data_IF_358708198010
#
_entry.id   IF_358708198010
#
_cell.length_a   1.000
_cell.length_b   1.000
_cell.length_c   1.000
_cell.angle_alpha   90.00
_cell.angle_beta   90.00
_cell.angle_gamma   90.00
#
_symmetry.space_group_name_H-M   'P 1'
#
loop_
_entity.id
_entity.type
_entity.pdbx_description
1 polymer ?
2 non-polymer ?
3 non-polymer ?
4 non-polymer ?
5 water ?
#
# COMPACT_ATOMS: atom_id res chain seq x y z
N UNK A 9 25.15 7.52 -11.37
CA UNK A 9 24.66 8.11 -10.09
C UNK A 9 23.36 8.86 -10.38
N UNK A 10 22.43 8.86 -9.42
CA UNK A 10 21.14 9.51 -9.60
C UNK A 10 21.13 10.96 -9.12
N UNK A 11 20.20 11.74 -9.67
CA UNK A 11 20.08 13.15 -9.31
C UNK A 11 18.61 13.56 -9.39
N UNK A 12 18.35 14.84 -9.17
CA UNK A 12 16.99 15.36 -9.24
C UNK A 12 16.66 16.05 -10.56
N UNK A 13 17.48 15.80 -11.59
CA UNK A 13 17.27 16.41 -12.91
C UNK A 13 18.22 15.82 -13.96
N UNK A 14 17.88 16.01 -15.24
CA UNK A 14 18.71 15.49 -16.31
C UNK A 14 18.43 14.02 -16.57
N UNK A 15 19.36 13.35 -17.26
CA UNK A 15 19.23 11.93 -17.59
C UNK A 15 19.04 11.05 -16.36
N UNK A 16 19.76 11.37 -15.29
CA UNK A 16 19.68 10.60 -14.05
C UNK A 16 18.60 11.14 -13.11
N UNK A 17 17.66 11.88 -13.68
CA UNK A 17 16.58 12.45 -12.89
C UNK A 17 15.57 11.42 -12.42
N UNK A 18 14.66 11.79 -11.52
CA UNK A 18 13.63 10.89 -10.96
C UNK A 18 12.91 10.03 -12.00
N UNK A 19 12.64 10.60 -13.17
CA UNK A 19 11.94 9.88 -14.23
C UNK A 19 12.72 8.68 -14.75
N UNK A 20 14.02 8.64 -14.52
CA UNK A 20 14.83 7.53 -15.02
C UNK A 20 15.62 6.78 -13.95
N UNK A 21 15.28 7.00 -12.70
CA UNK A 21 15.98 6.31 -11.61
C UNK A 21 15.94 4.79 -11.77
N UNK A 22 14.79 4.27 -12.17
CA UNK A 22 14.64 2.83 -12.34
C UNK A 22 15.56 2.23 -13.41
N UNK A 23 16.09 3.07 -14.30
CA UNK A 23 16.96 2.61 -15.37
C UNK A 23 18.43 2.64 -14.96
N UNK A 24 18.73 3.35 -13.88
CA UNK A 24 20.10 3.48 -13.41
C UNK A 24 20.71 2.20 -12.86
N UNK A 25 19.95 1.48 -12.04
CA UNK A 25 20.45 0.27 -11.42
C UNK A 25 19.33 -0.76 -11.24
N UNK A 26 19.63 -2.04 -11.47
CA UNK A 26 18.63 -3.12 -11.33
C UNK A 26 17.91 -3.08 -9.98
N UNK A 27 18.63 -2.68 -8.95
CA UNK A 27 18.09 -2.59 -7.60
C UNK A 27 17.08 -1.46 -7.43
N UNK A 28 16.97 -0.59 -8.43
CA UNK A 28 16.05 0.53 -8.38
C UNK A 28 14.71 0.19 -9.02
N UNK A 29 14.43 -1.09 -9.21
CA UNK A 29 13.17 -1.48 -9.86
C UNK A 29 11.97 -0.94 -9.09
N UNK A 30 12.12 -0.80 -7.77
CA UNK A 30 11.03 -0.28 -6.92
C UNK A 30 10.49 1.08 -7.36
N UNK A 31 11.38 1.95 -7.83
CA UNK A 31 10.99 3.30 -8.19
C UNK A 31 9.81 3.32 -9.22
N UNK A 32 9.56 2.20 -9.91
CA UNK A 32 8.46 2.14 -10.90
C UNK A 32 7.22 1.35 -10.48
N UNK A 33 7.14 0.98 -9.21
CA UNK A 33 6.03 0.18 -8.69
C UNK A 33 4.74 0.95 -8.38
N UNK A 34 3.89 0.36 -7.54
CA UNK A 34 2.58 0.95 -7.26
C UNK A 34 2.34 1.57 -5.88
N UNK A 35 3.37 1.62 -5.04
CA UNK A 35 3.19 2.15 -3.68
C UNK A 35 4.32 3.07 -3.33
N UNK A 36 4.58 4.02 -4.22
CA UNK A 36 5.67 4.97 -4.07
C UNK A 36 5.35 6.23 -3.30
N UNK A 37 6.39 6.86 -2.79
CA UNK A 37 6.31 8.13 -2.08
C UNK A 37 7.26 9.13 -2.79
N UNK A 38 7.01 10.43 -2.66
CA UNK A 38 5.90 11.01 -1.89
C UNK A 38 4.57 11.01 -2.65
N UNK A 39 3.51 11.48 -1.98
CA UNK A 39 2.21 11.55 -2.62
C UNK A 39 1.52 12.86 -2.27
N UNK A 40 0.51 13.22 -3.03
CA UNK A 40 -0.24 14.41 -2.71
C UNK A 40 -1.25 13.93 -1.66
N UNK A 41 -1.24 14.55 -0.49
CA UNK A 41 -2.17 14.15 0.55
C UNK A 41 -3.47 14.89 0.24
N UNK A 42 -4.34 14.23 -0.54
CA UNK A 42 -5.59 14.82 -0.99
C UNK A 42 -6.86 14.37 -0.29
N UNK A 43 -7.77 15.32 -0.03
CA UNK A 43 -9.04 15.02 0.63
C UNK A 43 -9.79 13.94 -0.17
N UNK A 44 -9.49 13.81 -1.46
CA UNK A 44 -10.15 12.81 -2.31
C UNK A 44 -9.95 11.37 -1.82
N UNK A 45 -8.81 11.09 -1.21
CA UNK A 45 -8.54 9.74 -0.73
C UNK A 45 -7.96 9.73 0.66
N UNK A 46 -8.37 10.70 1.46
CA UNK A 46 -7.94 10.81 2.84
C UNK A 46 -9.15 10.50 3.71
N UNK A 47 -9.01 9.64 4.71
CA UNK A 47 -10.15 9.34 5.55
C UNK A 47 -9.77 9.52 7.01
N UNK A 48 -10.68 10.09 7.79
CA UNK A 48 -10.41 10.30 9.20
C UNK A 48 -10.65 9.00 9.96
N UNK A 49 -9.82 8.72 10.96
CA UNK A 49 -9.98 7.52 11.74
C UNK A 49 -9.33 7.68 13.10
N UNK A 50 -9.69 6.79 14.03
CA UNK A 50 -9.12 6.82 15.37
C UNK A 50 -7.83 6.05 15.25
N UNK A 51 -6.71 6.76 15.28
CA UNK A 51 -5.42 6.10 15.15
C UNK A 51 -4.62 6.12 16.43
N UNK A 52 -3.61 5.27 16.46
CA UNK A 52 -2.73 5.16 17.61
C UNK A 52 -2.09 6.52 17.86
N UNK A 53 -2.02 6.94 19.12
CA UNK A 53 -1.40 8.21 19.43
C UNK A 53 0.09 8.10 19.22
N UNK A 54 0.69 9.18 18.75
CA UNK A 54 2.11 9.22 18.48
C UNK A 54 2.83 9.53 19.79
N UNK A 55 3.59 8.59 20.30
CA UNK A 55 4.31 8.84 21.54
C UNK A 55 5.81 8.83 21.25
N UNK A 56 6.39 10.03 21.19
CA UNK A 56 7.82 10.13 20.95
C UNK A 56 8.39 11.28 21.77
N UNK A 57 9.59 11.10 22.28
CA UNK A 57 10.28 12.14 23.05
C UNK A 57 11.74 12.07 22.64
N UNK A 58 12.09 12.80 21.59
CA UNK A 58 13.45 12.82 21.11
C UNK A 58 14.18 13.94 21.83
N UNK A 59 14.41 13.70 23.12
CA UNK A 59 15.06 14.64 24.00
C UNK A 59 16.13 15.50 23.34
N UNK A 60 17.30 14.92 23.14
CA UNK A 60 18.39 15.64 22.50
C UNK A 60 19.47 14.70 22.03
N UNK A 61 20.04 15.02 20.89
CA UNK A 61 21.09 14.23 20.29
C UNK A 61 22.38 14.97 20.56
N UNK A 62 23.28 14.33 21.30
CA UNK A 62 24.56 14.95 21.65
C UNK A 62 25.63 14.59 20.64
N UNK A 63 26.39 15.58 20.17
CA UNK A 63 27.47 15.38 19.21
C UNK A 63 27.06 14.53 17.99
N UNK A 64 25.89 14.82 17.40
CA UNK A 64 25.44 14.06 16.25
C UNK A 64 26.33 14.37 15.07
N UNK A 65 26.29 13.53 14.04
CA UNK A 65 27.10 13.74 12.86
C UNK A 65 26.26 14.43 11.78
N UNK A 66 26.76 15.54 11.26
CA UNK A 66 26.06 16.29 10.20
C UNK A 66 26.71 15.93 8.86
N UNK A 67 25.91 15.35 7.99
CA UNK A 67 26.39 14.90 6.68
C UNK A 67 25.78 15.58 5.45
N UNK A 68 26.64 15.99 4.53
CA UNK A 68 26.20 16.58 3.28
C UNK A 68 26.54 15.45 2.31
N UNK A 69 25.53 14.71 1.85
CA UNK A 69 25.81 13.59 0.94
C UNK A 69 25.50 13.96 -0.49
N UNK A 70 25.41 15.25 -0.75
CA UNK A 70 25.13 15.69 -2.09
C UNK A 70 23.66 15.74 -2.44
N UNK A 71 22.82 15.00 -1.72
CA UNK A 71 21.39 14.99 -2.03
C UNK A 71 20.54 15.64 -0.92
N UNK A 72 21.16 15.85 0.25
CA UNK A 72 20.47 16.46 1.37
C UNK A 72 21.50 16.72 2.46
N UNK A 73 21.04 17.27 3.58
CA UNK A 73 21.89 17.49 4.75
C UNK A 73 21.24 16.55 5.73
N UNK A 74 22.02 15.59 6.22
CA UNK A 74 21.50 14.58 7.11
C UNK A 74 22.21 14.59 8.44
N UNK A 75 21.46 14.32 9.51
CA UNK A 75 22.00 14.29 10.86
C UNK A 75 21.89 12.88 11.42
N UNK A 76 23.01 12.24 11.67
CA UNK A 76 23.02 10.88 12.21
C UNK A 76 23.13 10.95 13.73
N UNK A 77 22.16 10.38 14.44
CA UNK A 77 22.17 10.43 15.90
C UNK A 77 22.83 9.21 16.54
N UNK A 78 23.48 9.43 17.67
CA UNK A 78 24.15 8.35 18.39
C UNK A 78 23.21 7.67 19.41
N UNK A 79 22.29 8.44 19.99
CA UNK A 79 21.36 7.91 20.97
C UNK A 79 20.40 6.89 20.35
N UNK A 80 19.58 6.27 21.19
CA UNK A 80 18.63 5.26 20.73
C UNK A 80 17.23 5.74 21.10
N UNK A 81 16.63 6.53 20.23
CA UNK A 81 15.29 7.06 20.45
C UNK A 81 14.32 6.09 19.82
N UNK A 82 13.34 5.66 20.60
CA UNK A 82 12.37 4.69 20.14
C UNK A 82 11.05 5.28 19.66
N UNK A 83 10.49 4.64 18.63
CA UNK A 83 9.20 5.02 18.08
C UNK A 83 8.40 3.73 18.08
N UNK A 84 7.42 3.63 18.99
CA UNK A 84 6.59 2.44 19.09
C UNK A 84 5.27 2.70 18.42
N UNK A 85 5.03 2.07 17.29
CA UNK A 85 3.79 2.29 16.60
C UNK A 85 3.47 1.12 15.65
N UNK A 86 2.19 0.88 15.44
CA UNK A 86 1.73 -0.19 14.56
C UNK A 86 2.37 -1.54 14.86
N UNK A 87 2.43 -1.89 16.14
CA UNK A 87 2.99 -3.17 16.54
C UNK A 87 4.49 -3.34 16.40
N UNK A 88 5.21 -2.25 16.11
CA UNK A 88 6.65 -2.36 15.97
C UNK A 88 7.42 -1.39 16.83
N UNK A 89 8.68 -1.69 17.06
CA UNK A 89 9.52 -0.83 17.85
C UNK A 89 10.63 -0.33 16.96
N UNK A 90 10.42 0.85 16.37
CA UNK A 90 11.39 1.44 15.48
C UNK A 90 12.39 2.29 16.25
N UNK A 91 13.60 2.40 15.72
CA UNK A 91 14.63 3.20 16.36
C UNK A 91 15.06 4.31 15.42
N UNK A 92 15.10 5.54 15.92
CA UNK A 92 15.50 6.68 15.12
C UNK A 92 16.94 6.50 14.70
N UNK A 93 17.21 6.74 13.41
CA UNK A 93 18.57 6.61 12.91
C UNK A 93 19.13 7.96 12.48
N UNK A 94 18.30 8.77 11.83
CA UNK A 94 18.74 10.06 11.32
C UNK A 94 17.56 10.87 10.82
N UNK A 95 17.78 12.17 10.65
CA UNK A 95 16.78 13.01 10.04
C UNK A 95 17.50 13.84 8.98
N UNK A 96 16.79 14.21 7.92
CA UNK A 96 17.38 14.98 6.84
C UNK A 96 16.32 15.90 6.27
N UNK A 97 16.68 16.70 5.26
CA UNK A 97 15.74 17.67 4.73
C UNK A 97 15.54 17.72 3.22
N UNK A 98 14.37 18.21 2.82
CA UNK A 98 14.06 18.37 1.41
C UNK A 98 13.45 19.75 1.22
N UNK A 99 13.88 20.45 0.19
CA UNK A 99 13.37 21.77 -0.13
C UNK A 99 13.25 21.83 -1.65
N UNK A 100 12.04 22.06 -2.18
CA UNK A 100 10.77 22.26 -1.46
C UNK A 100 10.38 20.94 -0.80
N UNK A 101 9.19 20.89 -0.20
CA UNK A 101 8.75 19.66 0.45
C UNK A 101 8.51 18.57 -0.58
N UNK A 102 8.46 17.32 -0.12
CA UNK A 102 8.21 16.20 -1.00
C UNK A 102 6.69 15.95 -1.03
N UNK A 103 6.08 15.78 0.14
CA UNK A 103 4.63 15.61 0.20
C UNK A 103 3.99 16.97 0.00
N UNK A 104 2.76 16.97 -0.51
CA UNK A 104 1.99 18.20 -0.69
C UNK A 104 0.66 17.90 0.02
N UNK A 105 -0.11 18.94 0.31
CA UNK A 105 -1.39 18.76 0.98
C UNK A 105 -2.38 19.47 0.06
N UNK A 106 -3.27 18.71 -0.58
CA UNK A 106 -4.24 19.26 -1.53
C UNK A 106 -3.53 20.14 -2.55
N UNK A 107 -2.41 19.62 -3.06
CA UNK A 107 -1.63 20.33 -4.06
C UNK A 107 -0.65 21.38 -3.58
N UNK A 108 -0.66 21.67 -2.28
CA UNK A 108 0.21 22.69 -1.74
C UNK A 108 1.58 22.19 -1.25
N UNK A 109 2.62 22.81 -1.79
CA UNK A 109 3.99 22.51 -1.40
C UNK A 109 4.34 23.41 -0.24
N UNK A 110 5.20 22.92 0.65
CA UNK A 110 5.73 23.73 1.74
C UNK A 110 7.18 23.96 1.33
N UNK A 111 7.81 25.04 1.84
CA UNK A 111 9.21 25.32 1.45
C UNK A 111 10.23 24.29 1.94
N UNK A 112 9.92 23.62 3.05
CA UNK A 112 10.83 22.65 3.63
C UNK A 112 10.13 21.47 4.31
N UNK A 113 10.71 20.29 4.14
CA UNK A 113 10.17 19.10 4.80
C UNK A 113 11.33 18.34 5.49
N UNK A 114 11.11 17.92 6.73
CA UNK A 114 12.11 17.15 7.45
C UNK A 114 11.62 15.70 7.55
N UNK A 115 12.56 14.76 7.42
CA UNK A 115 12.27 13.33 7.52
C UNK A 115 13.09 12.71 8.63
N UNK A 116 12.38 12.11 9.58
CA UNK A 116 12.95 11.40 10.72
C UNK A 116 12.89 9.92 10.32
N UNK A 117 14.02 9.34 10.00
CA UNK A 117 14.08 7.97 9.52
C UNK A 117 14.37 6.96 10.64
N UNK A 118 13.43 6.04 10.86
CA UNK A 118 13.56 5.00 11.88
C UNK A 118 13.61 3.61 11.24
N UNK A 119 14.20 2.66 11.95
CA UNK A 119 14.29 1.28 11.48
C UNK A 119 14.17 0.34 12.65
N UNK A 120 13.43 -0.75 12.51
CA UNK A 120 13.31 -1.70 13.62
C UNK A 120 14.34 -2.80 13.48
N UNK A 121 14.35 -3.75 14.42
CA UNK A 121 15.32 -4.84 14.41
C UNK A 121 15.31 -5.70 13.16
N UNK A 122 14.20 -5.67 12.42
CA UNK A 122 14.13 -6.46 11.20
C UNK A 122 14.38 -5.68 9.92
N UNK A 123 14.75 -4.41 10.06
CA UNK A 123 15.01 -3.62 8.87
C UNK A 123 13.77 -2.87 8.35
N UNK A 124 12.66 -2.97 9.07
CA UNK A 124 11.45 -2.26 8.66
C UNK A 124 11.66 -0.77 8.87
N UNK A 125 11.18 0.03 7.94
CA UNK A 125 11.37 1.47 8.05
C UNK A 125 10.09 2.28 8.29
N UNK A 126 10.22 3.31 9.11
CA UNK A 126 9.12 4.22 9.38
C UNK A 126 9.72 5.61 9.26
N UNK A 127 9.05 6.51 8.54
CA UNK A 127 9.56 7.87 8.38
C UNK A 127 8.49 8.85 8.85
N UNK A 128 8.90 9.78 9.70
CA UNK A 128 7.97 10.81 10.17
C UNK A 128 8.35 12.05 9.42
N UNK A 129 7.37 12.65 8.75
CA UNK A 129 7.64 13.87 8.02
C UNK A 129 7.09 15.09 8.76
N UNK A 130 7.84 16.19 8.71
CA UNK A 130 7.44 17.44 9.36
C UNK A 130 7.56 18.58 8.32
N UNK A 131 6.46 19.31 8.11
CA UNK A 131 6.45 20.45 7.18
C UNK A 131 6.92 21.70 7.89
N UNK A 132 7.62 22.57 7.16
CA UNK A 132 8.05 23.84 7.73
C UNK A 132 7.51 24.95 6.84
N UNK A 133 6.90 25.97 7.43
CA UNK A 133 6.44 27.11 6.62
C UNK A 133 7.33 28.27 7.06
N UNK A 134 7.42 29.30 6.24
CA UNK A 134 8.25 30.44 6.56
C UNK A 134 7.66 31.17 7.77
N UNK A 135 8.51 31.64 8.67
CA UNK A 135 8.01 32.35 9.83
C UNK A 135 9.12 32.51 10.85
N UNK A 136 8.77 32.45 12.13
CA UNK A 136 9.75 32.58 13.20
C UNK A 136 10.86 31.55 12.99
N UNK A 137 12.10 31.99 13.18
CA UNK A 137 13.24 31.10 13.00
C UNK A 137 13.21 29.97 14.02
N UNK A 138 13.68 28.80 13.60
CA UNK A 138 13.76 27.66 14.50
C UNK A 138 15.21 27.58 15.02
N UNK A 139 15.40 27.63 16.34
CA UNK A 139 16.73 27.56 16.94
C UNK A 139 17.59 26.40 16.45
N UNK A 140 17.05 25.19 16.57
CA UNK A 140 17.77 23.98 16.17
C UNK A 140 18.25 23.94 14.73
N UNK A 141 17.45 24.48 13.82
CA UNK A 141 17.82 24.48 12.41
C UNK A 141 19.17 25.14 12.12
N UNK A 142 19.48 26.22 12.84
CA UNK A 142 20.77 26.88 12.61
C UNK A 142 21.90 25.91 12.95
N UNK A 143 21.73 25.12 14.01
CA UNK A 143 22.76 24.19 14.43
C UNK A 143 23.10 23.24 13.30
N UNK A 144 22.09 22.86 12.55
CA UNK A 144 22.29 21.94 11.44
C UNK A 144 22.84 22.61 10.19
N UNK A 145 22.08 23.55 9.65
CA UNK A 145 22.46 24.25 8.43
C UNK A 145 23.76 25.06 8.49
N UNK A 146 24.05 25.73 9.61
CA UNK A 146 25.26 26.53 9.72
C UNK A 146 26.49 25.69 9.97
N UNK A 147 26.30 24.44 10.40
CA UNK A 147 27.43 23.58 10.66
C UNK A 147 27.61 22.49 9.62
N UNK A 148 26.77 22.52 8.59
CA UNK A 148 26.87 21.54 7.51
C UNK A 148 27.95 21.99 6.51
N UNK A 149 28.78 21.06 6.08
CA UNK A 149 29.80 21.38 5.10
C UNK A 149 29.10 21.76 3.79
N UNK A 150 29.71 22.68 3.03
CA UNK A 150 29.15 23.16 1.77
C UNK A 150 29.44 22.18 0.64
N UNK A 151 30.34 21.25 0.89
CA UNK A 151 30.69 20.23 -0.09
C UNK A 151 30.38 18.88 0.55
N UNK A 152 30.33 17.82 -0.24
CA UNK A 152 30.05 16.51 0.32
C UNK A 152 31.05 16.17 1.41
N UNK A 153 30.54 15.65 2.51
CA UNK A 153 31.38 15.28 3.64
C UNK A 153 30.59 15.29 4.94
N UNK A 154 31.18 14.74 5.99
CA UNK A 154 30.52 14.71 7.27
C UNK A 154 31.33 15.53 8.26
N UNK A 155 30.68 15.89 9.35
CA UNK A 155 31.32 16.68 10.40
C UNK A 155 30.51 16.41 11.69
N UNK A 156 31.22 16.33 12.82
CA UNK A 156 30.55 16.12 14.10
C UNK A 156 30.21 17.48 14.67
N UNK A 157 28.95 17.67 15.05
CA UNK A 157 28.50 18.92 15.62
C UNK A 157 28.91 18.96 17.08
N UNK A 158 29.65 19.98 17.47
CA UNK A 158 30.08 20.13 18.86
C UNK A 158 28.95 20.78 19.64
N UNK A 159 27.98 19.98 20.05
CA UNK A 159 26.85 20.48 20.81
C UNK A 159 25.72 19.46 20.78
N UNK A 160 24.51 19.87 21.12
CA UNK A 160 23.40 18.94 21.11
C UNK A 160 22.23 19.58 20.39
N UNK A 161 21.36 18.73 19.85
CA UNK A 161 20.19 19.21 19.15
C UNK A 161 18.93 18.69 19.80
N UNK A 162 18.03 19.60 20.15
CA UNK A 162 16.78 19.19 20.76
C UNK A 162 15.80 18.85 19.64
N UNK A 163 15.74 17.58 19.28
CA UNK A 163 14.87 17.16 18.20
C UNK A 163 13.39 17.49 18.45
N UNK A 164 12.95 17.45 19.70
CA UNK A 164 11.56 17.77 19.99
C UNK A 164 11.22 19.19 19.52
N UNK A 165 12.22 20.07 19.51
CA UNK A 165 12.02 21.44 19.04
C UNK A 165 11.90 21.49 17.52
N UNK A 166 12.05 20.35 16.86
CA UNK A 166 11.90 20.28 15.41
C UNK A 166 10.56 19.62 15.08
N UNK A 167 9.69 19.51 16.09
CA UNK A 167 8.37 18.92 15.94
C UNK A 167 7.27 19.83 16.46
N UNK A 168 6.06 19.75 15.87
CA UNK A 168 4.96 20.60 16.33
C UNK A 168 4.43 20.06 17.66
N UNK A 169 3.87 20.93 18.50
CA UNK A 169 3.34 20.51 19.80
C UNK A 169 2.25 19.45 19.66
N UNK A 170 1.30 19.70 18.77
CA UNK A 170 0.22 18.74 18.56
C UNK A 170 0.67 17.77 17.48
N UNK A 171 0.56 16.50 17.74
CA UNK A 171 1.03 15.51 16.80
C UNK A 171 0.02 14.69 16.03
N UNK A 172 -1.03 15.35 15.55
CA UNK A 172 -2.04 14.69 14.73
C UNK A 172 -1.26 14.41 13.44
N UNK A 173 -1.64 13.37 12.73
CA UNK A 173 -0.88 13.02 11.55
C UNK A 173 -1.64 12.29 10.47
N UNK A 174 -1.01 12.17 9.31
CA UNK A 174 -1.54 11.42 8.18
C UNK A 174 -0.65 10.17 8.11
N UNK A 175 -1.20 9.04 7.68
CA UNK A 175 -0.35 7.85 7.53
C UNK A 175 -0.79 7.04 6.32
N UNK A 176 0.18 6.45 5.62
CA UNK A 176 -0.10 5.62 4.47
C UNK A 176 1.08 4.71 4.23
N UNK A 177 0.90 3.69 3.42
CA UNK A 177 1.97 2.75 3.12
C UNK A 177 2.69 3.29 1.87
N UNK A 178 4.01 3.46 1.98
CA UNK A 178 4.75 3.99 0.86
C UNK A 178 6.16 3.47 0.65
N UNK A 179 7.07 4.36 0.27
CA UNK A 179 8.43 3.97 -0.03
C UNK A 179 9.46 5.00 0.36
N UNK A 180 10.72 4.64 0.14
CA UNK A 180 11.80 5.60 0.37
C UNK A 180 11.65 6.52 -0.84
N UNK A 181 11.99 7.80 -0.71
CA UNK A 181 11.85 8.72 -1.84
C UNK A 181 13.13 8.92 -2.66
N UNK A 182 14.17 8.12 -2.41
CA UNK A 182 15.41 8.17 -3.20
C UNK A 182 15.75 6.71 -3.45
N UNK A 183 16.47 6.42 -4.55
CA UNK A 183 16.83 5.04 -4.89
C UNK A 183 17.41 4.33 -3.67
N UNK A 184 17.13 3.03 -3.48
CA UNK A 184 16.32 2.16 -4.34
C UNK A 184 14.78 2.27 -4.27
N UNK A 185 14.26 3.26 -3.54
CA UNK A 185 12.82 3.45 -3.46
C UNK A 185 12.04 2.26 -2.89
N UNK A 186 12.66 1.55 -1.96
CA UNK A 186 12.07 0.39 -1.34
C UNK A 186 10.68 0.69 -0.76
N UNK A 187 9.75 -0.23 -0.97
CA UNK A 187 8.40 -0.05 -0.45
C UNK A 187 8.24 -0.70 0.91
N UNK A 188 7.01 -0.77 1.40
CA UNK A 188 6.80 -1.34 2.72
C UNK A 188 7.20 -0.32 3.77
N UNK A 189 7.36 0.93 3.38
CA UNK A 189 7.72 1.97 4.34
C UNK A 189 6.47 2.53 5.02
N UNK A 190 6.54 2.70 6.34
CA UNK A 190 5.42 3.29 7.08
C UNK A 190 5.65 4.82 7.15
N UNK A 191 4.77 5.57 6.48
CA UNK A 191 4.86 7.01 6.50
C UNK A 191 3.89 7.61 7.53
N UNK A 192 4.38 8.60 8.25
CA UNK A 192 3.62 9.33 9.28
C UNK A 192 3.97 10.81 9.00
N UNK A 193 3.05 11.57 8.44
CA UNK A 193 3.32 12.98 8.15
C UNK A 193 2.50 13.83 9.14
N UNK A 194 3.20 14.56 10.00
CA UNK A 194 2.53 15.40 11.00
C UNK A 194 1.72 16.47 10.28
N UNK A 195 0.46 16.62 10.66
CA UNK A 195 -0.43 17.58 10.02
C UNK A 195 -0.07 19.04 10.25
N UNK A 196 0.46 19.36 11.43
CA UNK A 196 0.80 20.74 11.78
C UNK A 196 2.22 21.16 11.40
N UNK A 197 2.37 22.13 10.48
CA UNK A 197 3.72 22.55 10.11
C UNK A 197 4.27 23.47 11.17
N UNK A 198 5.59 23.54 11.29
CA UNK A 198 6.18 24.48 12.25
C UNK A 198 6.88 25.53 11.39
N UNK A 199 7.65 26.43 11.99
CA UNK A 199 8.28 27.45 11.18
C UNK A 199 9.80 27.42 11.10
N UNK A 200 10.30 28.05 10.04
CA UNK A 200 11.71 28.20 9.76
C UNK A 200 11.78 29.59 9.15
N UNK A 201 12.86 30.33 9.39
CA UNK A 201 12.98 31.66 8.83
C UNK A 201 13.35 31.56 7.35
N UNK A 202 13.06 32.63 6.61
CA UNK A 202 13.38 32.66 5.19
C UNK A 202 14.88 32.41 5.01
N UNK A 203 15.69 32.98 5.90
CA UNK A 203 17.14 32.79 5.82
C UNK A 203 17.55 31.34 6.07
N UNK A 204 16.91 30.68 7.02
CA UNK A 204 17.24 29.28 7.29
C UNK A 204 16.92 28.45 6.05
N UNK A 205 15.74 28.65 5.47
CA UNK A 205 15.32 27.92 4.29
C UNK A 205 16.25 28.20 3.10
N UNK A 206 16.59 29.45 2.89
CA UNK A 206 17.48 29.79 1.78
C UNK A 206 18.89 29.25 2.01
N UNK A 207 19.32 29.22 3.26
CA UNK A 207 20.64 28.69 3.54
C UNK A 207 20.69 27.23 3.10
N UNK A 208 19.69 26.45 3.50
CA UNK A 208 19.66 25.06 3.10
C UNK A 208 19.62 24.93 1.58
N UNK A 209 18.75 25.70 0.93
CA UNK A 209 18.65 25.62 -0.52
C UNK A 209 19.94 26.03 -1.21
N UNK A 210 20.64 27.03 -0.67
CA UNK A 210 21.87 27.47 -1.30
C UNK A 210 22.96 26.40 -1.15
N UNK A 211 22.92 25.65 -0.05
CA UNK A 211 23.92 24.59 0.13
C UNK A 211 23.66 23.46 -0.85
N UNK A 212 22.39 23.12 -1.05
CA UNK A 212 22.00 22.05 -1.97
C UNK A 212 22.21 22.44 -3.43
N UNK A 213 22.07 23.73 -3.71
CA UNK A 213 22.23 24.24 -5.08
C UNK A 213 21.05 23.91 -5.99
N UNK A 214 20.18 23.01 -5.58
CA UNK A 214 19.03 22.65 -6.42
C UNK A 214 17.94 22.00 -5.57
N UNK A 215 16.73 21.95 -6.13
CA UNK A 215 15.61 21.32 -5.44
C UNK A 215 15.95 19.85 -5.24
N UNK A 216 15.63 19.32 -4.06
CA UNK A 216 15.93 17.91 -3.83
C UNK A 216 14.69 17.11 -3.40
N UNK A 217 13.55 17.45 -4.01
CA UNK A 217 12.30 16.75 -3.72
C UNK A 217 11.88 15.90 -4.92
N UNK A 218 11.51 14.66 -4.65
CA UNK A 218 11.05 13.77 -5.70
C UNK A 218 9.62 14.17 -6.04
N UNK A 219 9.24 14.08 -7.33
CA UNK A 219 7.87 14.44 -7.73
C UNK A 219 6.85 13.52 -7.00
N UNK A 220 5.66 14.02 -6.74
CA UNK A 220 4.67 13.17 -6.07
C UNK A 220 4.31 12.02 -7.01
N UNK A 221 3.95 10.89 -6.40
CA UNK A 221 3.62 9.67 -7.12
C UNK A 221 2.16 9.31 -7.04
N UNK A 222 1.66 8.49 -7.99
CA UNK A 222 0.25 8.09 -8.00
C UNK A 222 -0.12 7.35 -6.72
N UNK A 223 -1.24 7.72 -6.11
CA UNK A 223 -1.66 7.06 -4.87
C UNK A 223 -2.14 5.61 -5.19
N UNK A 224 -2.57 5.40 -6.43
CA UNK A 224 -3.08 4.10 -6.88
C UNK A 224 -4.21 3.55 -6.00
N UNK A 225 -4.11 2.33 -5.48
CA UNK A 225 -5.22 1.79 -4.67
C UNK A 225 -5.15 2.06 -3.15
N UNK A 226 -4.30 3.00 -2.75
CA UNK A 226 -4.12 3.30 -1.33
C UNK A 226 -5.02 4.45 -0.85
N UNK A 227 -5.37 4.38 0.44
CA UNK A 227 -6.07 5.46 1.10
C UNK A 227 -5.05 6.00 2.10
N UNK A 228 -5.23 7.26 2.49
CA UNK A 228 -4.36 7.89 3.48
C UNK A 228 -5.23 8.10 4.72
N UNK A 229 -4.75 7.70 5.90
CA UNK A 229 -5.53 7.89 7.13
C UNK A 229 -5.11 9.17 7.83
N UNK A 230 -6.04 9.83 8.48
CA UNK A 230 -5.77 11.06 9.20
C UNK A 230 -6.27 10.88 10.62
N UNK A 231 -5.41 11.08 11.61
CA UNK A 231 -5.83 10.89 12.99
C UNK A 231 -6.79 11.97 13.47
N UNK A 232 -7.59 11.70 14.38
N UNK B 9 5.59 -23.89 -15.03
CA UNK B 9 4.20 -23.46 -14.73
C UNK B 9 4.04 -23.44 -13.21
N UNK B 10 3.28 -22.49 -12.69
CA UNK B 10 3.08 -22.39 -11.24
C UNK B 10 1.91 -23.23 -10.74
N UNK B 11 1.95 -23.57 -9.45
CA UNK B 11 0.89 -24.37 -8.83
C UNK B 11 0.74 -23.95 -7.36
N UNK B 12 -0.12 -24.64 -6.64
CA UNK B 12 -0.34 -24.35 -5.22
C UNK B 12 0.44 -25.28 -4.29
N UNK B 13 1.41 -26.01 -4.82
CA UNK B 13 2.22 -26.92 -4.02
C UNK B 13 3.44 -27.45 -4.81
N UNK B 14 4.41 -28.00 -4.07
CA UNK B 14 5.60 -28.54 -4.71
C UNK B 14 6.60 -27.46 -5.05
N UNK B 15 7.52 -27.77 -5.96
CA UNK B 15 8.54 -26.81 -6.38
C UNK B 15 7.97 -25.51 -6.93
N UNK B 16 6.90 -25.61 -7.72
CA UNK B 16 6.27 -24.45 -8.32
C UNK B 16 5.19 -23.86 -7.41
N UNK B 17 5.29 -24.16 -6.12
CA UNK B 17 4.34 -23.67 -5.14
C UNK B 17 4.48 -22.19 -4.86
N UNK B 18 3.49 -21.57 -4.17
CA UNK B 18 3.48 -20.15 -3.84
C UNK B 18 4.81 -19.61 -3.31
N UNK B 19 5.51 -20.41 -2.51
CA UNK B 19 6.79 -20.00 -1.93
C UNK B 19 7.88 -19.77 -2.99
N UNK B 20 7.72 -20.33 -4.18
CA UNK B 20 8.74 -20.16 -5.23
C UNK B 20 8.21 -19.55 -6.53
N UNK B 21 7.04 -18.94 -6.48
CA UNK B 21 6.47 -18.34 -7.67
C UNK B 21 7.41 -17.30 -8.27
N UNK B 22 8.04 -16.50 -7.41
CA UNK B 22 8.93 -15.45 -7.88
C UNK B 22 10.16 -15.97 -8.64
N UNK B 23 10.45 -17.26 -8.48
CA UNK B 23 11.60 -17.87 -9.14
C UNK B 23 11.23 -18.46 -10.49
N UNK B 24 9.94 -18.67 -10.73
CA UNK B 24 9.48 -19.26 -11.98
C UNK B 24 9.69 -18.37 -13.20
N UNK B 25 9.37 -17.09 -13.10
CA UNK B 25 9.49 -16.18 -14.23
C UNK B 25 9.90 -14.78 -13.76
N UNK B 26 10.76 -14.10 -14.52
CA UNK B 26 11.21 -12.75 -14.17
C UNK B 26 10.05 -11.79 -13.89
N UNK B 27 8.94 -11.99 -14.62
CA UNK B 27 7.77 -11.14 -14.49
C UNK B 27 7.02 -11.36 -13.17
N UNK B 28 7.43 -12.39 -12.42
CA UNK B 28 6.79 -12.71 -11.16
C UNK B 28 7.53 -12.07 -9.98
N UNK B 29 8.36 -11.07 -10.25
CA UNK B 29 9.11 -10.42 -9.18
C UNK B 29 8.16 -9.83 -8.11
N UNK B 30 6.96 -9.43 -8.54
CA UNK B 30 5.98 -8.86 -7.62
C UNK B 30 5.63 -9.77 -6.44
N UNK B 31 5.57 -11.08 -6.69
CA UNK B 31 5.18 -12.02 -5.65
C UNK B 31 6.03 -11.87 -4.37
N UNK B 32 7.22 -11.28 -4.46
CA UNK B 32 8.07 -11.11 -3.26
C UNK B 32 8.14 -9.70 -2.66
N UNK B 33 7.27 -8.80 -3.12
CA UNK B 33 7.27 -7.41 -2.67
C UNK B 33 6.60 -7.16 -1.30
N UNK B 34 6.20 -5.91 -1.06
CA UNK B 34 5.64 -5.54 0.25
C UNK B 34 4.15 -5.26 0.35
N UNK B 35 3.41 -5.42 -0.75
CA UNK B 35 1.98 -5.10 -0.71
C UNK B 35 1.18 -6.20 -1.37
N UNK B 36 1.44 -7.43 -0.93
CA UNK B 36 0.79 -8.61 -1.49
C UNK B 36 -0.53 -9.02 -0.85
N UNK B 37 -1.30 -9.79 -1.62
CA UNK B 37 -2.57 -10.33 -1.19
C UNK B 37 -2.49 -11.87 -1.37
N UNK B 38 -3.29 -12.63 -0.63
CA UNK B 38 -4.26 -12.13 0.36
C UNK B 38 -3.62 -11.78 1.71
N UNK B 39 -4.43 -11.26 2.62
CA UNK B 39 -3.93 -10.93 3.95
C UNK B 39 -4.91 -11.38 5.02
N UNK B 40 -4.44 -11.45 6.26
CA UNK B 40 -5.35 -11.81 7.35
C UNK B 40 -5.97 -10.47 7.72
N UNK B 41 -7.30 -10.39 7.67
CA UNK B 41 -7.98 -9.14 8.00
C UNK B 41 -8.08 -9.15 9.52
N UNK B 42 -7.09 -8.54 10.17
CA UNK B 42 -7.01 -8.54 11.63
C UNK B 42 -7.39 -7.25 12.35
N UNK B 43 -8.08 -7.36 13.48
CA UNK B 43 -8.47 -6.20 14.25
C UNK B 43 -7.21 -5.40 14.63
N UNK B 44 -6.04 -6.05 14.65
CA UNK B 44 -4.80 -5.35 15.00
C UNK B 44 -4.45 -4.19 14.08
N UNK B 45 -4.83 -4.29 12.82
CA UNK B 45 -4.53 -3.22 11.87
C UNK B 45 -5.71 -2.89 10.99
N UNK B 46 -6.90 -3.01 11.56
CA UNK B 46 -8.13 -2.70 10.85
C UNK B 46 -8.72 -1.47 11.51
N UNK B 47 -9.07 -0.44 10.74
CA UNK B 47 -9.63 0.74 11.35
C UNK B 47 -10.98 1.06 10.72
N UNK B 48 -11.94 1.51 11.54
CA UNK B 48 -13.25 1.84 11.02
C UNK B 48 -13.21 3.24 10.45
N UNK B 49 -13.93 3.47 9.37
CA UNK B 49 -13.95 4.78 8.77
C UNK B 49 -15.19 4.94 7.90
N UNK B 50 -15.51 6.19 7.56
CA UNK B 50 -16.65 6.49 6.72
C UNK B 50 -16.16 6.32 5.29
N UNK B 51 -16.55 5.23 4.66
CA UNK B 51 -16.09 4.97 3.29
C UNK B 51 -17.19 5.16 2.26
N UNK B 52 -16.76 5.26 1.02
CA UNK B 52 -17.68 5.42 -0.10
C UNK B 52 -18.61 4.21 -0.12
N UNK B 53 -19.90 4.45 -0.36
CA UNK B 53 -20.85 3.36 -0.41
C UNK B 53 -20.62 2.56 -1.68
N UNK B 54 -20.78 1.25 -1.57
CA UNK B 54 -20.59 0.37 -2.71
C UNK B 54 -21.88 0.36 -3.53
N UNK B 55 -21.83 0.90 -4.75
CA UNK B 55 -23.01 0.91 -5.58
C UNK B 55 -22.80 0.02 -6.79
N UNK B 56 -23.33 -1.19 -6.74
CA UNK B 56 -23.19 -2.11 -7.86
C UNK B 56 -24.49 -2.85 -8.07
N UNK B 57 -24.80 -3.15 -9.32
CA UNK B 57 -26.01 -3.89 -9.67
C UNK B 57 -25.65 -4.77 -10.83
N UNK B 58 -25.16 -5.98 -10.54
CA UNK B 58 -24.75 -6.91 -11.58
C UNK B 58 -25.94 -7.78 -11.91
N UNK B 59 -26.93 -7.15 -12.51
CA UNK B 59 -28.19 -7.75 -12.90
C UNK B 59 -28.10 -9.22 -13.28
N UNK B 60 -27.62 -9.47 -14.49
CA UNK B 60 -27.45 -10.82 -14.93
C UNK B 60 -26.54 -10.89 -16.13
N UNK B 61 -25.75 -11.94 -16.16
CA UNK B 61 -24.82 -12.17 -17.25
C UNK B 61 -25.47 -13.26 -18.11
N UNK B 62 -25.76 -12.94 -19.36
CA UNK B 62 -26.39 -13.88 -20.28
C UNK B 62 -25.34 -14.65 -21.09
N UNK B 63 -25.48 -15.98 -21.15
CA UNK B 63 -24.54 -16.82 -21.91
C UNK B 63 -23.06 -16.56 -21.61
N UNK B 64 -22.72 -16.41 -20.31
CA UNK B 64 -21.33 -16.16 -19.93
C UNK B 64 -20.51 -17.42 -20.22
N UNK B 65 -19.20 -17.25 -20.31
CA UNK B 65 -18.30 -18.36 -20.59
C UNK B 65 -17.76 -18.92 -19.27
N UNK B 66 -17.90 -20.22 -19.07
CA UNK B 66 -17.40 -20.88 -17.86
C UNK B 66 -16.08 -21.57 -18.19
N UNK B 67 -15.01 -21.12 -17.54
CA UNK B 67 -13.68 -21.64 -17.81
C UNK B 67 -12.98 -22.38 -16.67
N UNK B 68 -12.42 -23.55 -16.98
CA UNK B 68 -11.66 -24.30 -16.02
C UNK B 68 -10.23 -24.06 -16.53
N UNK B 69 -9.46 -23.22 -15.85
CA UNK B 69 -8.11 -22.96 -16.34
C UNK B 69 -7.07 -23.70 -15.54
N UNK B 70 -7.51 -24.74 -14.85
CA UNK B 70 -6.60 -25.52 -14.04
C UNK B 70 -6.33 -24.96 -12.65
N UNK B 71 -6.55 -23.68 -12.45
CA UNK B 71 -6.30 -23.06 -11.15
C UNK B 71 -7.57 -22.59 -10.44
N UNK B 72 -8.67 -22.53 -11.19
CA UNK B 72 -9.95 -22.12 -10.64
C UNK B 72 -11.02 -22.33 -11.70
N UNK B 73 -12.27 -22.02 -11.35
CA UNK B 73 -13.37 -22.07 -12.29
C UNK B 73 -13.70 -20.60 -12.41
N UNK B 74 -13.59 -20.09 -13.63
CA UNK B 74 -13.81 -18.67 -13.89
C UNK B 74 -14.97 -18.47 -14.85
N UNK B 75 -15.73 -17.40 -14.62
CA UNK B 75 -16.89 -17.06 -15.45
C UNK B 75 -16.61 -15.69 -16.11
N UNK B 76 -16.48 -15.69 -17.45
CA UNK B 76 -16.22 -14.45 -18.19
C UNK B 76 -17.54 -13.88 -18.66
N UNK B 77 -17.85 -12.65 -18.27
CA UNK B 77 -19.10 -12.02 -18.65
C UNK B 77 -18.99 -11.20 -19.93
N UNK B 78 -20.07 -11.14 -20.69
CA UNK B 78 -20.10 -10.38 -21.95
C UNK B 78 -20.60 -8.94 -21.72
N UNK B 79 -21.49 -8.76 -20.74
CA UNK B 79 -22.05 -7.44 -20.43
C UNK B 79 -20.97 -6.49 -19.91
N UNK B 80 -21.34 -5.23 -19.72
CA UNK B 80 -20.40 -4.24 -19.21
C UNK B 80 -20.95 -3.66 -17.91
N UNK B 81 -20.67 -4.35 -16.81
CA UNK B 81 -21.12 -3.93 -15.49
C UNK B 81 -20.07 -2.99 -14.92
N UNK B 82 -20.54 -1.83 -14.48
CA UNK B 82 -19.63 -0.82 -13.94
C UNK B 82 -19.54 -0.78 -12.42
N UNK B 83 -18.33 -0.54 -11.93
CA UNK B 83 -18.05 -0.41 -10.52
C UNK B 83 -17.37 0.96 -10.41
N UNK B 84 -18.08 1.95 -9.85
CA UNK B 84 -17.52 3.28 -9.69
C UNK B 84 -17.10 3.46 -8.25
N UNK B 85 -15.80 3.53 -8.03
CA UNK B 85 -15.31 3.71 -6.67
C UNK B 85 -13.90 4.27 -6.67
N UNK B 86 -13.59 5.02 -5.62
CA UNK B 86 -12.28 5.62 -5.43
C UNK B 86 -11.82 6.42 -6.65
N UNK B 87 -12.73 7.21 -7.22
CA UNK B 87 -12.37 8.03 -8.36
C UNK B 87 -12.18 7.33 -9.68
N UNK B 88 -12.51 6.04 -9.75
CA UNK B 88 -12.34 5.32 -11.01
C UNK B 88 -13.58 4.61 -11.48
N UNK B 89 -13.60 4.26 -12.76
CA UNK B 89 -14.74 3.57 -13.30
C UNK B 89 -14.24 2.23 -13.78
N UNK B 90 -14.38 1.22 -12.92
CA UNK B 90 -13.92 -0.12 -13.25
C UNK B 90 -15.03 -0.89 -13.95
N UNK B 91 -14.64 -1.87 -14.77
CA UNK B 91 -15.62 -2.67 -15.49
C UNK B 91 -15.40 -4.11 -15.11
N UNK B 92 -16.48 -4.79 -14.75
CA UNK B 92 -16.39 -6.19 -14.36
C UNK B 92 -15.95 -6.99 -15.58
N UNK B 93 -15.02 -7.91 -15.36
CA UNK B 93 -14.53 -8.74 -16.45
C UNK B 93 -14.87 -10.22 -16.21
N UNK B 94 -14.76 -10.68 -14.97
CA UNK B 94 -15.03 -12.07 -14.65
C UNK B 94 -15.02 -12.27 -13.15
N UNK B 95 -15.57 -13.41 -12.72
CA UNK B 95 -15.49 -13.78 -11.30
C UNK B 95 -15.02 -15.24 -11.28
N UNK B 96 -14.31 -15.62 -10.21
CA UNK B 96 -13.80 -16.97 -10.11
C UNK B 96 -13.80 -17.35 -8.64
N UNK B 97 -13.37 -18.56 -8.32
CA UNK B 97 -13.43 -19.03 -6.94
C UNK B 97 -12.17 -19.65 -6.35
N UNK B 98 -12.07 -19.58 -5.03
CA UNK B 98 -10.96 -20.19 -4.31
C UNK B 98 -11.53 -20.96 -3.12
N UNK B 99 -11.00 -22.17 -2.91
CA UNK B 99 -11.44 -23.01 -1.80
C UNK B 99 -10.17 -23.67 -1.26
N UNK B 100 -9.86 -23.44 0.03
CA UNK B 100 -10.58 -22.61 1.01
C UNK B 100 -10.43 -21.15 0.57
N UNK B 101 -10.92 -20.22 1.40
CA UNK B 101 -10.83 -18.82 1.07
C UNK B 101 -9.37 -18.36 1.09
N UNK B 102 -9.11 -17.24 0.45
CA UNK B 102 -7.76 -16.68 0.43
C UNK B 102 -7.60 -15.73 1.63
N UNK B 103 -8.51 -14.79 1.76
CA UNK B 103 -8.46 -13.88 2.91
C UNK B 103 -9.01 -14.66 4.10
N UNK B 104 -8.60 -14.23 5.29
CA UNK B 104 -9.08 -14.81 6.54
C UNK B 104 -9.53 -13.59 7.34
N UNK B 105 -10.32 -13.81 8.38
CA UNK B 105 -10.79 -12.69 9.23
C UNK B 105 -10.39 -13.12 10.65
N UNK B 106 -9.44 -12.40 11.23
CA UNK B 106 -8.92 -12.73 12.56
C UNK B 106 -8.51 -14.20 12.62
N UNK B 107 -7.82 -14.63 11.57
CA UNK B 107 -7.35 -16.00 11.51
C UNK B 107 -8.30 -17.05 10.98
N UNK B 108 -9.55 -16.66 10.75
CA UNK B 108 -10.55 -17.62 10.29
C UNK B 108 -10.71 -17.74 8.79
N UNK B 109 -10.60 -18.98 8.32
CA UNK B 109 -10.77 -19.30 6.90
C UNK B 109 -12.22 -19.62 6.67
N UNK B 110 -12.72 -19.30 5.47
CA UNK B 110 -14.08 -19.66 5.10
C UNK B 110 -13.86 -20.74 4.06
N UNK B 111 -14.85 -21.61 3.85
CA UNK B 111 -14.69 -22.69 2.88
C UNK B 111 -14.56 -22.28 1.44
N UNK B 112 -15.13 -21.12 1.10
CA UNK B 112 -15.11 -20.63 -0.26
C UNK B 112 -15.07 -19.11 -0.37
N UNK B 113 -14.30 -18.61 -1.35
CA UNK B 113 -14.22 -17.16 -1.58
C UNK B 113 -14.40 -16.90 -3.08
N UNK B 114 -15.26 -15.95 -3.41
CA UNK B 114 -15.45 -15.58 -4.81
C UNK B 114 -14.77 -14.22 -5.05
N UNK B 115 -14.16 -14.08 -6.22
CA UNK B 115 -13.49 -12.85 -6.61
C UNK B 115 -14.11 -12.32 -7.90
N UNK B 116 -14.59 -11.07 -7.83
CA UNK B 116 -15.19 -10.33 -8.94
C UNK B 116 -14.06 -9.41 -9.42
N UNK B 117 -13.47 -9.73 -10.56
CA UNK B 117 -12.35 -8.99 -11.10
C UNK B 117 -12.75 -7.87 -12.08
N UNK B 118 -12.43 -6.62 -11.75
CA UNK B 118 -12.76 -5.48 -12.58
C UNK B 118 -11.48 -4.79 -13.07
N UNK B 119 -11.60 -4.06 -14.17
CA UNK B 119 -10.47 -3.33 -14.73
C UNK B 119 -10.98 -2.05 -15.35
N UNK B 120 -10.26 -0.95 -15.16
CA UNK B 120 -10.70 0.32 -15.76
C UNK B 120 -9.99 0.52 -17.09
N UNK B 121 -10.29 1.63 -17.75
CA UNK B 121 -9.72 1.92 -19.08
C UNK B 121 -8.19 1.97 -19.10
N UNK B 122 -7.58 2.18 -17.94
CA UNK B 122 -6.13 2.26 -17.90
C UNK B 122 -5.45 0.99 -17.42
N UNK B 123 -6.24 -0.08 -17.23
CA UNK B 123 -5.65 -1.31 -16.78
C UNK B 123 -5.62 -1.44 -15.25
N UNK B 124 -6.18 -0.47 -14.54
CA UNK B 124 -6.20 -0.56 -13.07
C UNK B 124 -7.16 -1.65 -12.67
N UNK B 125 -6.81 -2.41 -11.63
CA UNK B 125 -7.63 -3.53 -11.18
C UNK B 125 -8.25 -3.37 -9.80
N UNK B 126 -9.51 -3.79 -9.69
CA UNK B 126 -10.24 -3.76 -8.42
C UNK B 126 -10.86 -5.13 -8.31
N UNK B 127 -10.75 -5.75 -7.14
CA UNK B 127 -11.33 -7.07 -6.93
C UNK B 127 -12.24 -7.01 -5.71
N UNK B 128 -13.46 -7.50 -5.87
CA UNK B 128 -14.40 -7.57 -4.77
C UNK B 128 -14.41 -9.01 -4.34
N UNK B 129 -14.21 -9.25 -3.06
CA UNK B 129 -14.21 -10.60 -2.54
C UNK B 129 -15.48 -10.88 -1.73
N UNK B 130 -16.01 -12.08 -1.88
CA UNK B 130 -17.23 -12.50 -1.18
C UNK B 130 -16.96 -13.85 -0.50
N UNK B 131 -17.14 -13.90 0.82
CA UNK B 131 -16.94 -15.16 1.58
C UNK B 131 -18.21 -16.00 1.55
N UNK B 132 -18.06 -17.33 1.52
CA UNK B 132 -19.21 -18.22 1.55
C UNK B 132 -19.03 -19.16 2.72
N UNK B 133 -20.06 -19.30 3.54
CA UNK B 133 -20.01 -20.25 4.64
C UNK B 133 -20.99 -21.36 4.26
N UNK B 134 -20.81 -22.53 4.84
CA UNK B 134 -21.71 -23.65 4.57
C UNK B 134 -23.12 -23.34 5.09
N UNK B 135 -24.14 -23.70 4.32
CA UNK B 135 -25.50 -23.42 4.76
C UNK B 135 -26.46 -23.65 3.61
N UNK B 136 -27.51 -22.85 3.54
CA UNK B 136 -28.50 -22.96 2.47
C UNK B 136 -27.78 -22.87 1.12
N UNK B 137 -28.17 -23.74 0.20
CA UNK B 137 -27.55 -23.74 -1.11
C UNK B 137 -27.83 -22.45 -1.86
N UNK B 138 -26.89 -22.05 -2.71
CA UNK B 138 -27.04 -20.84 -3.50
C UNK B 138 -27.43 -21.29 -4.91
N UNK B 139 -28.58 -20.84 -5.41
CA UNK B 139 -29.07 -21.21 -6.75
C UNK B 139 -28.03 -21.02 -7.87
N UNK B 140 -27.49 -19.81 -7.95
CA UNK B 140 -26.52 -19.47 -8.99
C UNK B 140 -25.28 -20.35 -9.04
N UNK B 141 -24.79 -20.76 -7.88
CA UNK B 141 -23.59 -21.57 -7.83
C UNK B 141 -23.71 -22.87 -8.63
N UNK B 142 -24.90 -23.49 -8.62
CA UNK B 142 -25.05 -24.72 -9.38
C UNK B 142 -24.83 -24.45 -10.87
N UNK B 143 -25.32 -23.31 -11.34
CA UNK B 143 -25.16 -22.94 -12.75
C UNK B 143 -23.69 -22.95 -13.14
N UNK B 144 -22.84 -22.49 -12.23
CA UNK B 144 -21.41 -22.45 -12.49
C UNK B 144 -20.73 -23.81 -12.33
N UNK B 145 -20.77 -24.35 -11.12
CA UNK B 145 -20.12 -25.60 -10.80
C UNK B 145 -20.59 -26.82 -11.57
N UNK B 146 -21.90 -26.91 -11.84
CA UNK B 146 -22.42 -28.08 -12.57
C UNK B 146 -22.19 -28.01 -14.08
N UNK B 147 -21.85 -26.82 -14.55
CA UNK B 147 -21.60 -26.66 -15.97
C UNK B 147 -20.13 -26.44 -16.29
N UNK B 148 -19.29 -26.56 -15.27
CA UNK B 148 -17.86 -26.36 -15.47
C UNK B 148 -17.25 -27.68 -15.91
N UNK B 149 -16.40 -27.63 -16.93
CA UNK B 149 -15.73 -28.83 -17.42
C UNK B 149 -14.81 -29.35 -16.31
N UNK B 150 -14.69 -30.67 -16.22
CA UNK B 150 -13.85 -31.29 -15.19
C UNK B 150 -12.37 -31.23 -15.57
N UNK B 151 -12.09 -30.89 -16.81
CA UNK B 151 -10.72 -30.78 -17.31
C UNK B 151 -10.55 -29.35 -17.84
N UNK B 152 -9.32 -28.91 -18.03
CA UNK B 152 -9.11 -27.56 -18.53
C UNK B 152 -9.83 -27.33 -19.84
N UNK B 153 -10.50 -26.18 -19.92
CA UNK B 153 -11.25 -25.85 -21.12
C UNK B 153 -12.39 -24.90 -20.77
N UNK B 154 -13.01 -24.34 -21.79
CA UNK B 154 -14.10 -23.41 -21.58
C UNK B 154 -15.38 -23.96 -22.17
N UNK B 155 -16.49 -23.37 -21.75
CA UNK B 155 -17.79 -23.77 -22.20
C UNK B 155 -18.74 -22.59 -22.01
N UNK B 156 -19.66 -22.40 -22.94
CA UNK B 156 -20.62 -21.30 -22.83
C UNK B 156 -21.84 -21.83 -22.11
N UNK B 157 -22.24 -21.14 -21.05
CA UNK B 157 -23.39 -21.56 -20.28
C UNK B 157 -24.65 -21.13 -20.99
N UNK B 158 -25.53 -22.09 -21.27
CA UNK B 158 -26.78 -21.79 -21.95
C UNK B 158 -27.79 -21.32 -20.92
N UNK B 159 -27.71 -20.04 -20.58
CA UNK B 159 -28.62 -19.48 -19.60
C UNK B 159 -28.06 -18.17 -19.08
N UNK B 160 -28.56 -17.68 -17.96
CA UNK B 160 -28.03 -16.44 -17.40
C UNK B 160 -27.76 -16.63 -15.91
N UNK B 161 -26.87 -15.81 -15.38
CA UNK B 161 -26.51 -15.88 -13.98
C UNK B 161 -26.78 -14.54 -13.31
N UNK B 162 -27.53 -14.58 -12.22
CA UNK B 162 -27.84 -13.37 -11.50
C UNK B 162 -26.71 -13.13 -10.51
N UNK B 163 -25.71 -12.35 -10.91
CA UNK B 163 -24.57 -12.11 -10.06
C UNK B 163 -24.96 -11.47 -8.73
N UNK B 164 -25.99 -10.64 -8.71
CA UNK B 164 -26.42 -10.01 -7.45
C UNK B 164 -26.75 -11.07 -6.40
N UNK B 165 -27.21 -12.23 -6.86
CA UNK B 165 -27.55 -13.33 -5.97
C UNK B 165 -26.28 -13.98 -5.42
N UNK B 166 -25.12 -13.55 -5.90
CA UNK B 166 -23.87 -14.10 -5.40
C UNK B 166 -23.23 -13.08 -4.46
N UNK B 167 -24.03 -12.09 -4.02
CA UNK B 167 -23.58 -11.03 -3.11
C UNK B 167 -24.50 -10.90 -1.90
N UNK B 168 -23.95 -10.49 -0.75
CA UNK B 168 -24.78 -10.32 0.44
C UNK B 168 -25.62 -9.06 0.28
N UNK B 169 -26.80 -9.02 0.92
CA UNK B 169 -27.67 -7.85 0.84
C UNK B 169 -26.99 -6.59 1.34
N UNK B 170 -26.36 -6.67 2.51
CA UNK B 170 -25.68 -5.51 3.08
C UNK B 170 -24.26 -5.55 2.56
N UNK B 171 -23.81 -4.42 2.03
CA UNK B 171 -22.48 -4.39 1.46
C UNK B 171 -21.40 -3.63 2.17
N UNK B 172 -21.35 -3.78 3.49
CA UNK B 172 -20.30 -3.16 4.27
C UNK B 172 -19.05 -3.95 3.84
N UNK B 173 -17.89 -3.31 3.89
CA UNK B 173 -16.71 -4.01 3.42
C UNK B 173 -15.41 -3.56 4.04
N UNK B 174 -14.36 -4.33 3.77
CA UNK B 174 -13.01 -4.01 4.20
C UNK B 174 -12.29 -3.61 2.91
N UNK B 175 -11.32 -2.71 2.98
CA UNK B 175 -10.57 -2.36 1.77
C UNK B 175 -9.11 -2.08 2.11
N UNK B 176 -8.21 -2.45 1.21
CA UNK B 176 -6.79 -2.22 1.42
C UNK B 176 -6.11 -2.29 0.06
N UNK B 177 -4.87 -1.83 -0.01
CA UNK B 177 -4.13 -1.83 -1.25
C UNK B 177 -3.37 -3.15 -1.31
N UNK B 178 -3.56 -3.92 -2.37
CA UNK B 178 -2.87 -5.19 -2.47
C UNK B 178 -2.44 -5.64 -3.87
N UNK B 179 -2.57 -6.93 -4.14
CA UNK B 179 -2.11 -7.48 -5.40
C UNK B 179 -3.00 -8.60 -5.94
N UNK B 180 -2.62 -9.11 -7.10
CA UNK B 180 -3.32 -10.24 -7.67
C UNK B 180 -2.78 -11.38 -6.81
N UNK B 181 -3.57 -12.43 -6.60
CA UNK B 181 -3.09 -13.54 -5.77
C UNK B 181 -2.49 -14.71 -6.55
N UNK B 182 -2.32 -14.53 -7.86
CA UNK B 182 -1.68 -15.58 -8.67
C UNK B 182 -0.67 -14.79 -9.53
N UNK B 183 0.41 -15.45 -9.97
CA UNK B 183 1.43 -14.79 -10.80
C UNK B 183 0.75 -14.05 -11.94
N UNK B 184 1.29 -12.86 -12.33
CA UNK B 184 2.48 -12.20 -11.78
C UNK B 184 2.38 -11.46 -10.43
N UNK B 185 1.23 -11.56 -9.77
CA UNK B 185 1.05 -10.92 -8.45
C UNK B 185 1.20 -9.40 -8.47
N UNK B 186 0.79 -8.79 -9.58
CA UNK B 186 0.88 -7.35 -9.75
C UNK B 186 0.23 -6.59 -8.59
N UNK B 187 0.89 -5.54 -8.12
CA UNK B 187 0.36 -4.75 -7.02
C UNK B 187 -0.44 -3.57 -7.55
N UNK B 188 -0.84 -2.66 -6.66
CA UNK B 188 -1.65 -1.53 -7.08
C UNK B 188 -3.09 -2.01 -7.23
N UNK B 189 -3.41 -3.19 -6.71
CA UNK B 189 -4.77 -3.68 -6.82
C UNK B 189 -5.65 -3.13 -5.72
N UNK B 190 -6.86 -2.71 -6.07
CA UNK B 190 -7.80 -2.21 -5.06
C UNK B 190 -8.66 -3.39 -4.58
N UNK B 191 -8.49 -3.79 -3.33
CA UNK B 191 -9.28 -4.88 -2.77
C UNK B 191 -10.46 -4.36 -1.95
N UNK B 192 -11.59 -5.00 -2.14
CA UNK B 192 -12.84 -4.67 -1.45
C UNK B 192 -13.40 -6.05 -1.03
N UNK B 193 -13.31 -6.39 0.25
CA UNK B 193 -13.81 -7.68 0.70
C UNK B 193 -15.09 -7.43 1.51
N UNK B 194 -16.22 -7.93 1.02
CA UNK B 194 -17.50 -7.73 1.69
C UNK B 194 -17.47 -8.41 3.05
N UNK B 195 -17.89 -7.69 4.08
CA UNK B 195 -17.84 -8.22 5.44
C UNK B 195 -18.80 -9.37 5.72
N UNK B 196 -19.95 -9.35 5.08
CA UNK B 196 -20.98 -10.37 5.30
C UNK B 196 -20.88 -11.57 4.37
N UNK B 197 -20.62 -12.77 4.92
CA UNK B 197 -20.53 -13.94 4.06
C UNK B 197 -21.93 -14.41 3.70
N UNK B 198 -22.08 -15.09 2.56
CA UNK B 198 -23.39 -15.63 2.21
C UNK B 198 -23.22 -17.14 2.30
N UNK B 199 -24.21 -17.91 1.88
CA UNK B 199 -24.07 -19.36 2.00
C UNK B 199 -23.97 -20.15 0.71
N UNK B 200 -23.41 -21.35 0.86
CA UNK B 200 -23.26 -22.31 -0.22
C UNK B 200 -23.48 -23.65 0.50
N UNK B 201 -24.08 -24.63 -0.17
CA UNK B 201 -24.30 -25.91 0.47
C UNK B 201 -23.01 -26.69 0.50
N UNK B 202 -22.92 -27.66 1.40
CA UNK B 202 -21.75 -28.50 1.53
C UNK B 202 -21.45 -29.17 0.19
N UNK B 203 -22.51 -29.60 -0.49
CA UNK B 203 -22.36 -30.26 -1.79
C UNK B 203 -21.81 -29.30 -2.85
N UNK B 204 -22.26 -28.05 -2.84
CA UNK B 204 -21.75 -27.08 -3.82
C UNK B 204 -20.26 -26.88 -3.58
N UNK B 205 -19.89 -26.66 -2.33
CA UNK B 205 -18.49 -26.45 -1.97
C UNK B 205 -17.62 -27.67 -2.32
N UNK B 206 -18.11 -28.87 -2.00
CA UNK B 206 -17.35 -30.08 -2.32
C UNK B 206 -17.26 -30.31 -3.82
N UNK B 207 -18.31 -29.93 -4.55
CA UNK B 207 -18.27 -30.11 -5.99
C UNK B 207 -17.12 -29.26 -6.55
N UNK B 208 -17.05 -27.99 -6.15
CA UNK B 208 -15.98 -27.14 -6.62
C UNK B 208 -14.62 -27.73 -6.22
N UNK B 209 -14.47 -28.12 -4.97
CA UNK B 209 -13.19 -28.68 -4.52
C UNK B 209 -12.83 -29.96 -5.28
N UNK B 210 -13.82 -30.81 -5.56
CA UNK B 210 -13.53 -32.05 -6.26
C UNK B 210 -13.10 -31.77 -7.70
N UNK B 211 -13.63 -30.71 -8.31
CA UNK B 211 -13.22 -30.37 -9.67
C UNK B 211 -11.78 -29.86 -9.68
N UNK B 212 -11.44 -29.05 -8.69
CA UNK B 212 -10.08 -28.49 -8.58
C UNK B 212 -9.05 -29.55 -8.20
N UNK B 213 -9.49 -30.54 -7.43
CA UNK B 213 -8.61 -31.62 -6.97
C UNK B 213 -7.65 -31.19 -5.86
N UNK B 214 -7.52 -29.88 -5.61
CA UNK B 214 -6.62 -29.42 -4.56
C UNK B 214 -6.98 -27.99 -4.14
N UNK B 215 -6.49 -27.59 -2.97
CA UNK B 215 -6.74 -26.24 -2.47
C UNK B 215 -6.11 -25.25 -3.46
N UNK B 216 -6.82 -24.17 -3.76
CA UNK B 216 -6.28 -23.20 -4.68
C UNK B 216 -6.22 -21.79 -4.07
N UNK B 217 -5.88 -21.73 -2.79
CA UNK B 217 -5.76 -20.45 -2.10
C UNK B 217 -4.29 -20.14 -1.80
N UNK B 218 -3.87 -18.92 -2.08
CA UNK B 218 -2.50 -18.51 -1.80
C UNK B 218 -2.41 -18.22 -0.30
N UNK B 219 -1.28 -18.55 0.33
CA UNK B 219 -1.12 -18.29 1.76
C UNK B 219 -1.24 -16.78 2.02
N UNK B 220 -1.72 -16.40 3.20
CA UNK B 220 -1.84 -14.97 3.50
C UNK B 220 -0.45 -14.36 3.56
N UNK B 221 -0.36 -13.09 3.21
CA UNK B 221 0.90 -12.36 3.15
C UNK B 221 1.02 -11.31 4.24
N UNK B 222 2.26 -10.89 4.55
CA UNK B 222 2.49 -9.87 5.59
C UNK B 222 1.79 -8.55 5.23
N UNK B 223 1.09 -7.97 6.17
CA UNK B 223 0.39 -6.71 5.91
C UNK B 223 1.41 -5.57 5.78
N UNK B 224 2.58 -5.74 6.40
CA UNK B 224 3.65 -4.74 6.39
C UNK B 224 3.19 -3.37 6.86
N UNK B 225 3.39 -2.31 6.08
CA UNK B 225 3.00 -0.97 6.57
C UNK B 225 1.59 -0.52 6.22
N UNK B 226 0.75 -1.45 5.79
CA UNK B 226 -0.63 -1.12 5.41
C UNK B 226 -1.64 -1.27 6.54
N UNK B 227 -2.69 -0.45 6.47
CA UNK B 227 -3.83 -0.57 7.37
C UNK B 227 -4.98 -1.03 6.46
N UNK B 228 -5.96 -1.71 7.06
CA UNK B 228 -7.14 -2.15 6.34
C UNK B 228 -8.31 -1.28 6.83
N UNK B 229 -9.08 -0.70 5.91
CA UNK B 229 -10.22 0.13 6.33
C UNK B 229 -11.49 -0.70 6.34
N UNK B 230 -12.41 -0.39 7.26
CA UNK B 230 -13.66 -1.12 7.37
C UNK B 230 -14.78 -0.08 7.34
N UNK B 231 -15.73 -0.23 6.43
CA UNK B 231 -16.80 0.75 6.34
C UNK B 231 -17.75 0.69 7.51
N UNK B 232 -18.39 1.72 7.81
#
# INVERSE_FOLDING_TARGET
GSHMAEVHHWSYEGENGPENWAKLNPEYFWCNLKNQSPVDISDNYKVHAKLEKLHINYNKAVNPEIVNNGHTIQVNVLEDFKLNIKGKEYHLKQFHFHAPSEHTVNGKYYPLEMHLVHKDKDGNIAVIGVFFKEGKANPELDKVFKNALKEEGSKVFDGSININALLPPVKNYYTYSGSLTTPPCTEGVLWIVLKQPITASKQQIELFKSIMKHNNNRPTQPINSRYILESN
GSHMAEVHHWSYEGENGPENWAKLNPEYFWCNLKNQSPVDISDNYKVHAKLEKLHINYNKAVNPEIVNNGHTIQVNVLEDFKLNIKGKEYHLKQFHFHAPSEHTVNGKYYPLEMHLVHKDKDGNIAVIGVFFKEGKANPELDKVFKNALKEEGSKVFDGSININALLPPVKNYYTYSGSLTTPPCTEGVLWIVLKQPITASKQQIELFKSIMKHNNNRPTQPINSRYILESN
#
